data_IF_607928158269
#
_entry.id   IF_607928158269
#
_cell.length_a   1.000
_cell.length_b   1.000
_cell.length_c   1.000
_cell.angle_alpha   90.00
_cell.angle_beta   90.00
_cell.angle_gamma   90.00
#
_symmetry.space_group_name_H-M   'P 1'
#
loop_
_entity.id
_entity.type
_entity.pdbx_description
1 polymer ?
#
# COMPACT_ATOMS: atom_id res chain seq x y z
N UNK A 1 0.52 21.01 5.77
CA UNK A 1 -0.91 21.17 4.77
C UNK A 1 -0.54 22.87 4.49
N UNK A 2 -0.54 23.81 5.76
CA UNK A 2 -0.05 24.79 5.34
C UNK A 2 1.31 24.90 4.87
N UNK A 3 2.20 24.08 4.87
CA UNK A 3 3.66 24.59 4.11
C UNK A 3 3.52 23.60 2.45
N UNK A 4 2.30 22.91 2.39
CA UNK A 4 1.78 22.49 0.98
C UNK A 4 0.34 23.24 0.64
N UNK A 5 -0.06 24.05 0.99
CA UNK A 5 -0.65 24.86 0.67
C UNK A 5 -0.35 25.99 -0.11
N UNK A 6 0.25 26.67 0.44
CA UNK A 6 1.17 27.88 -0.37
C UNK A 6 2.02 27.63 -1.66
N UNK A 7 2.03 26.06 -1.84
CA UNK A 7 3.09 25.89 -3.23
C UNK A 7 1.95 24.91 -3.63
N UNK A 8 0.60 25.01 -3.87
CA UNK A 8 0.03 24.39 -4.92
C UNK A 8 -0.83 25.20 -5.42
N UNK A 9 -1.72 24.69 -6.60
CA UNK A 9 -2.54 25.35 -7.60
C UNK A 9 -3.79 25.51 -6.64
N UNK A 10 -4.34 26.68 -7.03
CA UNK A 10 -5.92 26.92 -6.61
C UNK A 10 -6.68 25.88 -6.59
N UNK A 11 -6.86 25.30 -7.92
CA UNK A 11 -7.90 24.55 -8.29
C UNK A 11 -7.91 22.80 -7.38
N UNK A 12 -6.50 22.69 -6.86
CA UNK A 12 -6.45 21.68 -5.86
C UNK A 12 -7.55 21.78 -4.57
N UNK A 13 -7.24 23.36 -3.82
CA UNK A 13 -7.27 23.29 -2.81
C UNK A 13 -8.73 23.17 -1.88
N UNK A 14 -9.94 22.75 -2.86
CA UNK A 14 -10.94 21.90 -2.85
C UNK A 14 -10.59 20.50 -2.33
N UNK A 15 -9.83 20.06 -3.35
CA UNK A 15 -9.24 18.79 -3.13
C UNK A 15 -8.79 18.07 -1.49
N UNK A 16 -7.54 19.45 -1.43
CA UNK A 16 -6.93 19.34 -0.10
C UNK A 16 -8.04 19.44 0.87
N UNK A 17 -8.88 20.19 0.97
CA UNK A 17 -9.88 20.27 2.13
C UNK A 17 -10.99 19.00 2.08
N UNK A 18 -10.88 18.52 0.96
CA UNK A 18 -11.79 17.02 1.36
C UNK A 18 -10.45 16.42 1.79
N UNK A 19 -9.58 16.06 1.46
CA UNK A 19 -8.63 15.03 2.09
C UNK A 19 -8.27 15.49 3.35
N UNK A 20 -8.14 16.65 3.88
CA UNK A 20 -7.81 17.27 4.90
C UNK A 20 -9.06 16.32 6.25
N UNK A 21 -10.75 16.62 5.63
CA UNK A 21 -11.47 16.06 6.55
C UNK A 21 -11.62 14.45 6.24
N UNK A 22 -11.38 13.96 5.80
CA UNK A 22 -11.96 12.70 5.85
C UNK A 22 -10.75 12.06 6.18
N UNK A 23 -9.10 12.09 5.68
CA UNK A 23 -8.20 11.61 6.73
C UNK A 23 -7.14 12.33 7.52
N UNK A 24 -7.35 12.99 7.98
CA UNK A 24 -6.37 14.25 9.00
C UNK A 24 -7.33 14.70 10.14
N UNK A 25 -8.86 15.17 9.91
CA UNK A 25 -9.67 15.49 10.71
C UNK A 25 -9.16 16.72 10.58
N UNK A 26 -10.41 17.89 10.63
CA UNK A 26 -10.08 19.39 10.77
C UNK A 26 -10.28 19.81 12.56
N UNK A 27 -9.70 20.90 12.87
CA UNK A 27 -9.76 21.50 14.05
C UNK A 27 -11.14 22.62 13.66
N UNK A 28 -11.46 21.96 14.99
CA UNK A 28 -12.20 23.38 15.37
C UNK A 28 -12.59 23.02 16.51
N UNK A 29 -12.19 24.70 17.24
CA UNK A 29 -12.83 24.92 18.17
C UNK A 29 -11.65 24.83 19.09
N UNK A 30 -10.77 24.00 19.03
CA UNK A 30 -9.38 24.09 19.65
C UNK A 30 -9.99 22.08 19.98
N UNK A 31 -10.54 21.73 19.41
CA UNK A 31 -10.62 19.94 18.99
C UNK A 31 -10.98 19.63 17.84
N UNK A 32 -9.95 18.70 17.33
CA UNK A 32 -9.68 18.04 16.06
C UNK A 32 -11.05 17.02 16.39
N UNK A 33 -12.09 16.88 15.15
CA UNK A 33 -12.50 16.01 14.77
C UNK A 33 -12.08 14.72 14.36
N UNK A 34 -12.33 13.32 14.79
CA UNK A 34 -11.55 12.64 14.10
C UNK A 34 -11.89 12.44 12.84
N UNK A 35 -10.91 11.99 11.88
CA UNK A 35 -11.22 11.70 10.37
C UNK A 35 -11.93 10.53 10.25
N UNK A 36 -12.58 10.75 8.96
CA UNK A 36 -13.34 9.13 8.66
C UNK A 36 -12.05 7.83 8.42
N UNK A 37 -11.13 8.57 8.35
CA UNK A 37 -10.03 7.26 7.79
C UNK A 37 -9.00 7.76 8.78
N UNK A 38 -8.55 7.62 10.12
CA UNK A 38 -7.68 7.97 10.56
C UNK A 38 -6.34 7.78 10.21
N UNK A 39 -5.19 7.71 10.63
CA UNK A 39 -3.67 7.74 10.49
C UNK A 39 -3.23 6.23 9.88
N UNK A 40 -3.90 6.03 11.68
CA UNK A 40 -3.67 4.50 12.02
C UNK A 40 -4.13 3.44 10.79
N UNK A 41 -4.99 3.68 9.76
CA UNK A 41 -5.62 3.04 9.01
C UNK A 41 -4.64 2.89 7.56
N UNK A 42 -4.29 3.82 7.49
CA UNK A 42 -3.92 4.12 6.15
C UNK A 42 -2.60 4.25 6.42
N UNK A 43 -2.07 5.00 7.28
CA UNK A 43 -0.11 5.24 7.00
C UNK A 43 0.58 4.07 7.49
N UNK A 44 1.21 3.64 6.39
CA UNK A 44 2.30 2.89 6.03
C UNK A 44 4.00 2.92 6.67
N UNK A 45 4.29 4.23 7.23
CA UNK A 45 5.57 4.81 7.89
C UNK A 45 6.25 4.12 8.77
N UNK A 46 5.18 3.33 9.75
CA UNK A 46 5.74 2.42 10.38
C UNK A 46 6.18 1.09 10.28
N UNK A 47 5.22 0.89 9.01
CA UNK A 47 5.71 -0.65 8.52
C UNK A 47 7.10 -0.41 7.64
N UNK A 48 6.98 0.42 7.28
CA UNK A 48 8.40 0.25 6.37
C UNK A 48 9.60 0.30 7.26
N UNK A 49 9.44 1.32 8.44
CA UNK A 49 10.57 1.07 9.67
C UNK A 49 10.66 -0.30 10.08
N UNK A 50 9.71 -0.98 10.22
CA UNK A 50 9.89 -2.52 10.79
C UNK A 50 9.93 -3.11 9.65
N UNK A 51 10.13 -2.65 8.69
CA UNK A 51 10.75 -3.90 7.38
C UNK A 51 9.58 -5.00 7.30
N UNK A 52 8.32 -4.60 7.44
CA UNK A 52 7.08 -5.46 7.31
C UNK A 52 6.34 -5.26 6.01
N UNK A 53 6.36 -6.53 5.58
CA UNK A 53 5.23 -6.31 3.94
C UNK A 53 4.07 -5.26 4.37
N UNK A 54 3.97 -4.39 3.13
CA UNK A 54 3.00 -3.50 2.94
C UNK A 54 1.41 -4.60 2.86
N UNK A 55 0.96 -5.13 3.78
CA UNK A 55 -0.38 -5.67 3.77
C UNK A 55 -1.64 -5.94 2.94
N UNK A 56 -1.22 -4.34 1.81
CA UNK A 56 -1.71 -4.24 0.59
C UNK A 56 -1.44 -5.07 -0.42
N UNK A 57 -0.04 -5.77 -0.35
CA UNK A 57 0.61 -6.47 -1.56
C UNK A 57 -0.20 -7.98 -1.31
N UNK A 58 -0.40 -8.82 -0.51
CA UNK A 58 -0.67 -9.86 0.18
C UNK A 58 -2.17 -9.78 -0.61
N UNK A 59 -3.32 -9.16 0.18
CA UNK A 59 -4.87 -8.99 -0.69
C UNK A 59 -4.57 -8.93 -1.82
N UNK A 60 -3.74 -7.45 -2.49
CA UNK A 60 -3.71 -7.64 -4.34
C UNK A 60 -3.31 -8.53 -4.97
N UNK A 61 -1.81 -9.37 -4.34
CA UNK A 61 -1.54 -10.10 -4.81
C UNK A 61 -2.70 -11.77 -4.76
N UNK A 62 -3.34 -11.57 -3.92
CA UNK A 62 -4.53 -12.55 -4.03
C UNK A 62 -5.42 -12.72 -4.83
N UNK A 63 -5.76 -11.16 -4.99
CA UNK A 63 -7.02 -10.63 -6.34
C UNK A 63 -6.63 -10.80 -7.14
N UNK A 64 -5.26 -10.48 -7.34
CA UNK A 64 -4.61 -10.56 -8.95
C UNK A 64 -4.70 -11.94 -9.76
N UNK A 65 -4.22 -12.64 -8.52
CA UNK A 65 -4.27 -14.60 -8.93
C UNK A 65 -5.76 -14.86 -8.93
N UNK A 66 -6.37 -14.42 -8.31
CA UNK A 66 -7.80 -14.84 -8.46
C UNK A 66 -8.36 -14.02 -9.91
N UNK A 67 -8.30 -13.07 -10.61
CA UNK A 67 -8.72 -12.33 -12.04
C UNK A 67 -7.84 -13.13 -12.66
N UNK A 68 -6.79 -13.36 -12.87
CA UNK A 68 -6.11 -13.87 -13.77
C UNK A 68 -6.28 -15.69 -13.49
N UNK A 69 -6.66 -16.50 -12.72
CA UNK A 69 -7.16 -17.82 -12.68
C UNK A 69 -8.87 -17.87 -13.05
N UNK A 70 -9.36 -16.60 -13.01
CA UNK A 70 -10.74 -16.86 -13.44
C UNK A 70 -10.97 -16.52 -15.09
N UNK A 71 -10.19 -15.86 -15.21
CA UNK A 71 -10.41 -15.35 -16.72
C UNK A 71 -11.42 -15.01 -17.51
N UNK A 72 -12.30 -14.03 -16.54
CA UNK A 72 -13.14 -14.08 -17.01
C UNK A 72 -14.42 -13.04 -16.03
N UNK A 73 -14.38 -11.65 -16.93
CA UNK A 73 -15.09 -11.06 -15.77
C UNK A 73 -16.44 -11.06 -15.26
N UNK A 74 -17.30 -11.91 -15.47
CA UNK A 74 -18.73 -12.38 -14.91
C UNK A 74 -18.67 -13.76 -14.55
N UNK A 75 -18.20 -14.30 -14.02
CA UNK A 75 -18.67 -15.78 -13.59
C UNK A 75 -19.49 -15.89 -13.06
N UNK A 76 -20.04 -17.08 -13.28
CA UNK A 76 -21.23 -18.14 -12.50
C UNK A 76 -20.24 -18.42 -11.33
N UNK A 77 -21.65 -18.48 -10.38
CA UNK A 77 -21.06 -19.24 -8.75
C UNK A 77 -19.96 -19.86 -8.65
N UNK A 78 -21.29 -21.04 -9.53
CA UNK A 78 -20.37 -22.41 -9.91
C UNK A 78 -18.90 -22.16 -9.99
N UNK A 79 -18.61 -21.19 -11.65
CA UNK A 79 -17.19 -21.14 -11.69
C UNK A 79 -16.63 -20.52 -10.56
N UNK A 80 -16.52 -19.25 -10.26
CA UNK A 80 -16.06 -19.05 -8.87
C UNK A 80 -16.00 -20.27 -7.73
N UNK A 81 -16.79 -20.58 -7.41
CA UNK A 81 -16.20 -21.52 -6.09
C UNK A 81 -15.59 -22.83 -6.66
N UNK A 82 -15.33 -23.10 -8.27
CA UNK A 82 -14.69 -24.07 -8.59
C UNK A 82 -13.01 -23.54 -8.73
N UNK A 83 -13.08 -21.57 -9.18
CA UNK A 83 -11.51 -21.40 -8.76
C UNK A 83 -11.25 -21.46 -7.54
N UNK A 84 -11.92 -20.79 -6.71
CA UNK A 84 -11.49 -20.56 -5.31
C UNK A 84 -10.90 -21.94 -4.74
N UNK A 85 -11.64 -23.17 -5.06
CA UNK A 85 -10.97 -24.79 -4.53
C UNK A 85 -9.67 -25.00 -5.23
N UNK A 86 -9.06 -24.37 -6.52
CA UNK A 86 -8.60 -24.46 -7.28
C UNK A 86 -7.33 -23.79 -6.74
N UNK A 87 -7.23 -22.37 -6.26
CA UNK A 87 -6.22 -21.76 -5.67
C UNK A 87 -6.20 -21.89 -4.35
N UNK A 88 -7.17 -22.42 -3.51
CA UNK A 88 -6.52 -22.81 -1.83
C UNK A 88 -5.96 -24.19 -2.51
N UNK A 89 -6.08 -25.26 -3.29
CA UNK A 89 -5.71 -26.42 -3.50
C UNK A 89 -3.90 -26.27 -3.68
N UNK A 90 -3.82 -25.15 -4.62
CA UNK A 90 -2.80 -24.64 -4.96
C UNK A 90 -1.79 -23.94 -3.90
N UNK A 91 -2.42 -23.39 -2.91
CA UNK A 91 -1.47 -22.94 -2.07
C UNK A 91 -1.40 -23.78 -0.61
N UNK A 92 -2.48 -24.98 -0.28
CA UNK A 92 -2.16 -25.74 0.56
C UNK A 92 -1.30 -26.97 0.08
N UNK A 93 -0.88 -26.93 -1.62
CA UNK A 93 0.65 -27.65 -1.95
C UNK A 93 1.66 -26.76 -1.51
N UNK A 94 1.50 -25.32 -1.43
CA UNK A 94 2.69 -24.33 -1.31
C UNK A 94 3.16 -24.33 0.06
N UNK A 95 1.65 -24.75 0.99
CA UNK A 95 2.43 -24.75 2.48
C UNK A 95 2.94 -26.11 2.92
N UNK A 96 2.39 -26.99 2.32
CA UNK A 96 3.60 -28.44 2.53
C UNK A 96 4.72 -28.42 2.06
N UNK A 97 5.63 -27.81 0.74
CA UNK A 97 6.63 -27.09 0.78
C UNK A 97 7.55 -26.97 1.32
N UNK A 98 6.85 -25.31 2.16
CA UNK A 98 7.17 -24.93 3.08
C UNK A 98 7.81 -25.59 4.75
N UNK A 99 6.58 -26.50 5.13
CA UNK A 99 7.04 -27.49 5.80
C UNK A 99 7.79 -28.47 5.43
N UNK A 100 8.17 -28.40 4.52
CA UNK A 100 8.91 -29.57 3.98
C UNK A 100 10.54 -28.87 3.35
N UNK A 101 10.77 -27.88 4.77
CA UNK A 101 11.77 -26.71 4.24
C UNK A 101 12.28 -26.61 2.94
N UNK A 102 11.17 -26.01 2.04
CA UNK A 102 11.78 -25.71 0.88
C UNK A 102 11.39 -24.01 0.69
N UNK A 103 12.73 -23.01 0.50
CA UNK A 103 12.77 -21.86 0.50
C UNK A 103 11.44 -21.25 -0.40
N UNK A 104 11.16 -20.22 0.29
CA UNK A 104 9.89 -19.50 -0.73
C UNK A 104 10.36 -18.66 -2.04
N UNK A 105 9.79 -18.29 -2.80
CA UNK A 105 10.17 -17.71 -4.03
C UNK A 105 10.44 -16.13 -3.69
N UNK A 106 11.80 -16.17 -4.26
CA UNK A 106 12.57 -15.04 -3.94
C UNK A 106 12.16 -13.60 -4.80
N UNK A 107 11.90 -12.69 -3.89
CA UNK A 107 11.02 -11.63 -4.18
C UNK A 107 11.71 -10.94 -5.47
N UNK A 108 11.76 -10.60 -6.37
CA UNK A 108 12.47 -10.08 -7.51
C UNK A 108 13.31 -8.51 -6.96
N UNK A 109 15.07 -8.58 -7.32
CA UNK A 109 15.63 -7.90 -7.02
C UNK A 109 15.27 -6.52 -6.62
N UNK A 110 14.58 -6.04 -8.15
CA UNK A 110 14.13 -5.04 -8.51
C UNK A 110 12.70 -4.10 -7.37
N UNK A 111 12.14 -5.17 -7.11
CA UNK A 111 11.05 -4.73 -5.72
C UNK A 111 12.03 -4.42 -4.43
N UNK A 112 12.95 -5.28 -4.14
CA UNK A 112 14.23 -5.36 -3.24
C UNK A 112 14.59 -4.22 -3.01
N UNK A 113 15.17 -3.40 -4.15
CA UNK A 113 15.58 -2.46 -4.42
C UNK A 113 15.31 -0.88 -3.95
N UNK A 114 13.34 -1.03 -4.63
CA UNK A 114 12.89 -0.08 -4.27
C UNK A 114 12.86 -0.25 -2.94
N UNK A 115 12.00 -1.09 -2.20
CA UNK A 115 12.15 -1.31 -0.76
C UNK A 115 13.18 -0.61 0.07
N UNK A 116 14.26 -0.83 -0.62
CA UNK A 116 15.65 -0.44 0.79
C UNK A 116 15.46 0.81 0.44
N UNK A 117 15.70 1.40 -0.80
CA UNK A 117 15.19 2.57 -0.80
C UNK A 117 14.43 3.72 -0.31
N UNK A 118 13.31 2.87 -0.51
CA UNK A 118 11.56 4.10 0.40
C UNK A 118 12.03 3.24 2.00
N UNK A 119 13.03 2.76 2.47
CA UNK A 119 13.27 2.74 3.93
C UNK A 119 14.20 3.58 3.65
N UNK A 120 15.31 4.09 3.36
CA UNK A 120 16.51 4.85 3.76
C UNK A 120 15.87 6.22 3.82
N UNK A 121 15.30 6.46 2.61
CA UNK A 121 14.31 8.06 2.29
C UNK A 121 13.03 8.21 4.04
N UNK A 122 12.43 6.97 4.50
CA UNK A 122 11.54 6.76 5.36
C UNK A 122 12.39 7.41 6.70
N UNK A 123 13.39 6.48 7.03
CA UNK A 123 14.29 6.42 7.94
C UNK A 123 14.82 7.58 7.94
N UNK A 124 15.03 8.84 7.13
CA UNK A 124 15.60 10.08 7.46
C UNK A 124 14.38 11.24 7.43
N UNK A 125 13.10 10.93 7.53
CA UNK A 125 12.27 11.48 7.33
C UNK A 125 12.45 12.92 8.32
N UNK A 126 12.77 13.22 9.56
CA UNK A 126 13.47 14.72 9.97
C UNK A 126 13.98 15.09 9.46
N UNK A 127 14.80 14.22 9.10
CA UNK A 127 16.15 15.26 8.79
C UNK A 127 16.06 15.90 7.11
N UNK A 128 14.95 15.61 6.44
CA UNK A 128 14.70 16.57 5.31
C UNK A 128 13.91 17.07 5.06
N UNK A 129 13.92 17.86 4.10
CA UNK A 129 12.88 18.96 3.76
C UNK A 129 11.85 17.74 2.67
N UNK A 130 10.90 18.62 3.18
CA UNK A 130 9.41 17.55 3.06
C UNK A 130 9.52 17.29 1.83
N UNK A 131 9.02 18.61 0.76
CA UNK A 131 8.90 18.08 -0.75
C UNK A 131 9.87 17.37 -1.45
N UNK A 132 11.79 17.57 -0.84
CA UNK A 132 12.75 16.65 -0.96
C UNK A 132 12.18 14.84 -0.43
N UNK A 133 11.70 15.08 0.43
CA UNK A 133 10.85 13.56 0.68
C UNK A 133 9.79 13.34 0.36
N UNK A 134 8.76 13.80 -0.35
CA UNK A 134 8.00 13.20 -1.07
C UNK A 134 8.01 12.79 -2.70
N UNK A 135 8.77 14.01 -3.17
CA UNK A 135 9.51 13.48 -4.47
C UNK A 135 10.38 12.44 -4.61
N UNK A 136 11.08 11.91 -3.70
CA UNK A 136 11.57 10.76 -3.42
C UNK A 136 10.87 9.68 -3.08
N UNK A 137 9.43 9.39 -2.84
CA UNK A 137 8.42 8.63 -2.33
C UNK A 137 8.10 8.44 -3.82
N UNK A 138 7.51 9.56 -4.61
CA UNK A 138 6.90 9.28 -5.79
C UNK A 138 7.83 8.73 -6.72
N UNK A 139 9.26 9.20 -6.85
CA UNK A 139 10.00 8.44 -8.17
C UNK A 139 9.58 6.79 -7.62
N UNK A 140 9.83 6.51 -6.46
CA UNK A 140 10.05 5.23 -6.24
C UNK A 140 8.72 4.70 -6.02
N UNK A 141 7.42 4.98 -6.32
CA UNK A 141 6.61 4.07 -6.41
C UNK A 141 6.35 3.90 -8.03
N UNK A 142 6.39 5.29 -8.71
CA UNK A 142 6.83 5.07 -9.96
C UNK A 142 7.37 4.05 -10.81
N UNK A 143 8.65 2.97 -9.92
CA UNK A 143 9.30 2.20 -10.71
C UNK A 143 8.41 0.78 -10.55
N UNK A 144 7.78 0.76 -9.15
CA UNK A 144 6.72 -0.24 -8.89
C UNK A 144 5.85 -1.04 -9.97
N UNK A 145 5.34 0.24 -10.65
CA UNK A 145 4.04 -0.18 -11.72
C UNK A 145 5.14 0.30 -13.07
#
# INVERSE_FOLDING_TARGET
>A
MDILSDELPEEILPLLDWFEENYKGRVHRNQRRNARFPPNLWNVHKRVLNKNDRIKNYAEAANRRLNVQMGVTNPTLWAFISCLRKIQSGRDTFYCQLEASKSPPKKQKKFLDVDKRIFKIVSNYNNRDILTFLRGIAHNLSMIH
#
